data_IF_770696577467
#
_entry.id   IF_770696577467
#
_cell.length_a   1.000
_cell.length_b   1.000
_cell.length_c   1.000
_cell.angle_alpha   90.00
_cell.angle_beta   90.00
_cell.angle_gamma   90.00
#
_symmetry.space_group_name_H-M   'P 1'
#
loop_
_entity.id
_entity.type
_entity.pdbx_description
1 polymer ?
#
# COMPACT_ATOMS: atom_id res chain seq x y z
N UNK A 1 18.66 -24.71 -8.05
CA UNK A 1 18.03 -23.40 -8.30
C UNK A 1 18.02 -22.90 -9.53
N UNK A 2 18.19 -23.08 -10.43
CA UNK A 2 18.01 -22.83 -12.68
C UNK A 2 17.06 -23.55 -12.73
N UNK A 3 16.38 -24.52 -12.80
CA UNK A 3 15.63 -25.35 -13.19
C UNK A 3 14.25 -24.87 -12.75
N UNK A 4 13.98 -24.02 -11.18
CA UNK A 4 12.91 -23.46 -10.77
C UNK A 4 12.63 -22.32 -11.20
N UNK A 5 13.72 -20.70 -11.10
CA UNK A 5 14.15 -19.94 -11.79
C UNK A 5 13.22 -20.31 -13.38
N UNK A 6 13.99 -20.93 -14.21
CA UNK A 6 13.01 -21.14 -15.42
C UNK A 6 11.57 -21.77 -15.48
N UNK A 7 11.28 -22.23 -14.14
CA UNK A 7 9.58 -23.08 -14.26
C UNK A 7 8.95 -21.87 -14.01
N UNK A 8 8.98 -20.54 -13.06
CA UNK A 8 8.84 -19.81 -12.46
C UNK A 8 8.68 -18.57 -13.62
N UNK A 9 9.60 -18.70 -14.83
CA UNK A 9 9.34 -17.63 -16.01
C UNK A 9 8.71 -18.16 -16.90
N UNK A 10 8.82 -19.30 -17.46
CA UNK A 10 7.16 -20.18 -17.92
C UNK A 10 5.98 -19.98 -17.54
N UNK A 11 5.69 -19.94 -16.37
CA UNK A 11 4.77 -20.03 -15.36
C UNK A 11 4.08 -18.56 -15.09
N UNK A 12 4.75 -17.27 -16.11
CA UNK A 12 4.73 -15.77 -16.31
C UNK A 12 4.92 -15.18 -15.31
N UNK A 13 5.38 -15.55 -14.09
CA UNK A 13 5.71 -14.55 -12.89
C UNK A 13 6.66 -13.53 -13.28
N UNK A 14 6.49 -12.09 -12.76
CA UNK A 14 6.98 -10.78 -12.97
C UNK A 14 7.58 -10.49 -12.25
N UNK A 15 7.91 -11.20 -11.16
CA UNK A 15 8.62 -11.20 -9.82
C UNK A 15 8.88 -12.46 -8.58
N UNK A 16 9.84 -12.17 -8.17
CA UNK A 16 10.80 -13.82 -7.03
C UNK A 16 10.72 -13.20 -5.59
N UNK A 17 10.10 -13.80 -4.64
CA UNK A 17 10.48 -13.01 -3.63
C UNK A 17 11.41 -14.48 -2.98
N UNK A 18 12.42 -14.40 -2.18
CA UNK A 18 13.43 -15.27 -1.76
C UNK A 18 13.55 -15.29 -0.52
N UNK A 19 13.26 -16.29 0.33
CA UNK A 19 13.00 -16.01 1.98
C UNK A 19 13.94 -17.10 2.19
N UNK A 20 15.34 -17.33 2.63
CA UNK A 20 15.45 -18.62 2.90
C UNK A 20 15.55 -18.35 4.64
N UNK A 21 15.76 -19.82 5.48
CA UNK A 21 15.57 -19.02 6.87
C UNK A 21 17.19 -19.21 7.16
N UNK A 22 17.47 -18.19 8.37
CA UNK A 22 18.56 -17.32 8.65
C UNK A 22 19.74 -16.95 7.96
N UNK A 23 18.80 -16.14 6.58
CA UNK A 23 18.96 -15.60 5.58
C UNK A 23 19.58 -13.94 6.36
N UNK A 24 18.39 -13.20 7.11
CA UNK A 24 19.38 -12.46 8.02
C UNK A 24 20.42 -12.24 8.78
N UNK A 25 20.91 -13.44 9.25
CA UNK A 25 22.10 -13.71 9.26
C UNK A 25 23.27 -13.43 8.40
N UNK A 26 23.22 -14.61 7.34
CA UNK A 26 23.95 -14.47 6.12
C UNK A 26 23.08 -15.18 4.73
N UNK A 27 23.20 -13.69 4.35
CA UNK A 27 22.86 -13.80 3.05
C UNK A 27 23.18 -13.93 1.80
N UNK A 28 23.95 -15.17 1.93
CA UNK A 28 24.67 -15.41 0.99
C UNK A 28 24.05 -16.74 -0.15
N UNK A 29 23.04 -17.59 0.29
CA UNK A 29 22.34 -18.18 -0.31
C UNK A 29 21.67 -17.16 -1.33
N UNK A 30 20.85 -15.97 -0.50
CA UNK A 30 19.81 -15.49 -1.07
C UNK A 30 20.24 -14.54 -2.13
N UNK A 31 21.35 -14.06 -2.25
CA UNK A 31 22.17 -13.23 -2.93
C UNK A 31 23.02 -14.26 -4.33
N UNK A 32 22.88 -14.81 -3.92
CA UNK A 32 23.61 -16.77 -5.01
C UNK A 32 22.32 -16.34 -5.82
N UNK A 33 21.16 -16.97 -5.08
CA UNK A 33 19.62 -17.25 -5.90
C UNK A 33 19.55 -15.85 -6.92
N UNK A 34 19.82 -14.80 -6.17
CA UNK A 34 19.33 -13.51 -7.34
C UNK A 34 20.26 -12.98 -8.57
N UNK A 35 21.53 -13.50 -8.11
CA UNK A 35 22.85 -13.85 -9.28
C UNK A 35 22.33 -14.44 -10.22
N UNK A 36 21.52 -16.10 -9.74
CA UNK A 36 20.74 -17.44 -11.03
C UNK A 36 19.65 -16.76 -11.56
N UNK A 37 19.13 -16.23 -10.43
CA UNK A 37 17.64 -15.43 -11.36
C UNK A 37 18.01 -14.03 -12.53
N UNK A 38 19.46 -13.09 -12.43
CA UNK A 38 19.19 -12.69 -13.10
C UNK A 38 20.21 -12.85 -14.88
N UNK A 39 20.76 -14.43 -14.31
CA UNK A 39 21.19 -15.31 -15.91
C UNK A 39 20.25 -15.87 -16.30
N UNK A 40 19.24 -16.18 -15.83
CA UNK A 40 18.13 -17.28 -16.64
C UNK A 40 17.28 -16.07 -16.37
N UNK A 41 16.63 -15.69 -16.54
CA UNK A 41 15.40 -14.51 -16.08
C UNK A 41 15.28 -13.43 -16.12
N UNK A 42 16.54 -12.30 -16.70
CA UNK A 42 16.75 -11.11 -16.22
C UNK A 42 15.82 -9.86 -16.00
N UNK A 43 14.79 -10.34 -16.76
CA UNK A 43 13.59 -9.64 -16.70
C UNK A 43 12.40 -9.80 -15.48
N UNK A 44 12.78 -10.68 -14.54
CA UNK A 44 11.82 -11.10 -13.47
C UNK A 44 12.94 -10.18 -12.01
N UNK A 45 11.71 -9.15 -11.52
CA UNK A 45 12.07 -8.54 -10.48
C UNK A 45 12.57 -9.63 -9.20
N UNK A 46 13.31 -8.97 -8.26
CA UNK A 46 13.96 -10.10 -7.77
C UNK A 46 13.96 -9.47 -6.12
N UNK A 47 13.05 -10.05 -5.30
CA UNK A 47 13.20 -9.19 -3.86
C UNK A 47 13.78 -10.16 -2.86
N UNK A 48 14.59 -10.05 -2.09
CA UNK A 48 15.98 -10.65 -1.33
C UNK A 48 15.49 -10.23 0.27
N UNK A 49 14.66 -11.12 1.09
CA UNK A 49 14.22 -10.74 2.20
C UNK A 49 15.51 -10.41 3.21
N UNK A 50 16.46 -11.24 3.14
CA UNK A 50 17.66 -10.06 3.76
C UNK A 50 18.18 -8.31 3.60
N UNK A 51 17.24 -8.06 2.35
CA UNK A 51 17.32 -6.54 2.17
C UNK A 51 15.88 -6.24 2.08
N UNK A 52 14.77 -6.66 2.41
CA UNK A 52 13.72 -5.96 2.64
C UNK A 52 13.47 -6.13 4.03
N UNK A 53 13.52 -7.15 4.79
CA UNK A 53 13.34 -7.49 6.37
C UNK A 53 14.15 -8.05 7.20
N UNK A 54 15.62 -8.02 7.17
CA UNK A 54 16.49 -8.67 7.85
C UNK A 54 16.69 -8.92 9.52
N UNK A 55 15.24 -9.62 9.44
CA UNK A 55 15.62 -9.91 11.06
C UNK A 55 14.54 -11.10 10.90
N UNK A 56 14.81 -11.65 12.54
CA UNK A 56 13.82 -12.95 12.88
C UNK A 56 12.48 -13.09 12.62
N UNK A 57 12.22 -14.34 12.63
CA UNK A 57 10.61 -14.60 12.26
C UNK A 57 10.72 -14.68 10.92
N UNK A 58 10.56 -16.71 10.26
CA UNK A 58 9.94 -16.43 8.72
C UNK A 58 9.15 -15.76 8.41
N UNK A 59 7.70 -16.49 8.79
CA UNK A 59 6.72 -15.99 8.59
C UNK A 59 6.43 -14.24 8.26
N UNK A 60 6.21 -13.62 9.25
CA UNK A 60 5.96 -12.05 9.10
C UNK A 60 7.09 -11.84 7.61
N UNK A 61 8.57 -12.15 7.91
CA UNK A 61 9.34 -12.09 7.29
C UNK A 61 9.08 -12.22 5.60
N UNK A 62 8.91 -13.78 5.19
CA UNK A 62 8.55 -13.46 3.87
C UNK A 62 7.01 -13.01 3.86
N UNK A 63 5.80 -12.55 4.65
CA UNK A 63 4.86 -11.99 3.88
C UNK A 63 5.36 -10.67 3.52
N UNK A 64 6.28 -9.60 4.11
CA UNK A 64 6.45 -8.65 3.81
C UNK A 64 7.42 -8.48 2.48
N UNK A 65 7.93 -9.79 2.09
CA UNK A 65 9.17 -10.01 1.37
C UNK A 65 8.19 -10.23 0.18
N UNK A 66 7.11 -11.10 0.37
CA UNK A 66 6.31 -11.55 -0.64
C UNK A 66 5.33 -10.21 -1.54
N UNK A 67 5.04 -9.34 -0.32
CA UNK A 67 4.33 -7.73 -1.17
C UNK A 67 5.37 -7.00 -1.50
N UNK A 68 6.98 -7.02 -1.16
CA UNK A 68 7.85 -6.06 -1.70
C UNK A 68 8.19 -6.77 -3.27
N UNK A 69 8.01 -7.88 -3.89
CA UNK A 69 7.83 -8.65 -4.99
C UNK A 69 6.62 -8.62 -5.78
N UNK A 70 5.47 -8.40 -4.68
CA UNK A 70 4.47 -8.36 -5.84
C UNK A 70 3.91 -6.72 -6.12
N UNK A 71 4.64 -6.16 -5.42
CA UNK A 71 4.26 -4.26 -5.64
C UNK A 71 5.55 -4.12 -6.46
N UNK A 72 6.95 -4.74 -6.35
CA UNK A 72 7.93 -4.22 -7.21
C UNK A 72 7.67 -3.88 -8.76
N UNK A 73 6.94 -4.52 -9.50
CA UNK A 73 6.61 -3.90 -11.19
C UNK A 73 5.83 -2.94 -11.24
N UNK A 74 4.44 -3.34 -10.45
CA UNK A 74 3.85 -2.04 -10.49
C UNK A 74 4.32 -0.66 -10.08
N UNK A 75 4.46 -0.66 -9.05
CA UNK A 75 5.31 0.52 -8.78
C UNK A 75 6.26 1.30 -9.28
N UNK A 76 7.31 0.64 -9.65
CA UNK A 76 8.49 0.84 -10.77
C UNK A 76 7.65 1.00 -11.85
N UNK A 77 6.56 0.45 -12.62
CA UNK A 77 6.14 1.08 -13.60
C UNK A 77 5.63 2.30 -13.73
N UNK A 78 4.79 2.96 -12.52
CA UNK A 78 3.92 4.13 -12.39
C UNK A 78 5.18 4.72 -12.08
N UNK A 79 5.72 4.80 -11.04
CA UNK A 79 6.72 6.03 -10.48
C UNK A 79 7.74 6.16 -11.94
N UNK A 80 8.22 4.86 -12.78
CA UNK A 80 8.88 5.98 -13.71
C UNK A 80 7.90 6.52 -14.88
N UNK A 81 6.84 6.01 -14.81
CA UNK A 81 5.80 6.69 -15.61
C UNK A 81 5.64 8.13 -15.57
N UNK A 82 5.01 8.35 -14.20
CA UNK A 82 5.17 9.88 -13.70
C UNK A 82 6.40 10.48 -13.84
N UNK A 83 7.49 10.40 -13.55
CA UNK A 83 8.50 10.24 -13.70
C UNK A 83 9.03 11.31 -15.59
N UNK A 84 8.86 10.64 -16.21
CA UNK A 84 8.54 10.83 -17.52
C UNK A 84 7.62 11.52 -18.21
N UNK A 85 6.44 11.55 -17.73
CA UNK A 85 5.37 12.51 -18.14
C UNK A 85 6.27 13.65 -17.81
N UNK A 86 6.15 13.70 -16.34
CA UNK A 86 7.01 15.25 -15.96
C UNK A 86 8.15 15.85 -16.52
N UNK A 87 9.03 14.77 -17.06
CA UNK A 87 9.90 15.71 -17.78
C UNK A 87 9.33 15.84 -19.22
N UNK A 88 8.77 15.22 -19.83
CA UNK A 88 8.07 15.41 -21.29
C UNK A 88 7.45 16.97 -20.95
N UNK A 89 6.86 16.95 -19.99
CA UNK A 89 5.91 18.26 -19.69
C UNK A 89 7.17 19.51 -19.17
N UNK A 90 8.23 19.39 -19.18
CA UNK A 90 9.10 20.51 -18.88
C UNK A 90 9.30 20.66 -17.05
N UNK A 91 8.84 19.99 -16.69
CA UNK A 91 8.66 20.20 -14.91
C UNK A 91 10.40 19.62 -14.26
N UNK A 92 10.73 20.52 -13.83
CA UNK A 92 11.88 20.92 -12.84
C UNK A 92 12.19 19.47 -11.87
N UNK A 93 13.25 19.04 -11.64
CA UNK A 93 13.45 18.12 -10.27
C UNK A 93 13.16 16.20 -10.45
N UNK A 94 13.08 16.24 -9.52
CA UNK A 94 13.16 14.62 -8.99
C UNK A 94 11.80 14.57 -8.44
N UNK A 95 10.75 13.65 -9.15
CA UNK A 95 9.48 13.34 -8.10
C UNK A 95 9.64 12.59 -6.63
N UNK A 96 9.29 13.69 -5.51
CA UNK A 96 8.91 12.64 -4.22
C UNK A 96 7.67 12.09 -4.08
N UNK A 97 7.95 10.84 -3.72
CA UNK A 97 6.56 10.45 -2.96
C UNK A 97 6.67 10.39 -1.68
N UNK A 98 5.36 10.55 -0.63
CA UNK A 98 5.10 10.17 0.52
C UNK A 98 5.01 8.85 0.80
N UNK A 99 6.07 8.17 1.96
CA UNK A 99 6.28 7.10 2.25
C UNK A 99 5.39 6.67 3.58
N UNK A 100 5.29 5.55 4.27
CA UNK A 100 4.28 5.26 5.10
C UNK A 100 4.46 5.79 6.58
N UNK A 101 5.95 6.09 6.68
CA UNK A 101 6.38 6.99 8.04
C UNK A 101 6.22 8.67 8.09
N UNK A 102 5.71 8.98 7.07
CA UNK A 102 5.33 10.59 6.92
C UNK A 102 6.30 11.03 6.51
N UNK A 103 7.34 10.84 5.37
CA UNK A 103 8.46 11.45 4.98
C UNK A 103 8.68 11.10 3.79
N UNK A 104 8.86 12.30 2.57
CA UNK A 104 9.44 12.22 1.25
C UNK A 104 10.59 10.91 1.05
N UNK A 105 10.48 10.79 -0.28
CA UNK A 105 11.57 10.28 -0.61
C UNK A 105 11.39 10.24 -2.36
N UNK A 106 12.58 10.14 -3.26
CA UNK A 106 12.69 10.18 -4.54
C UNK A 106 11.64 8.87 -5.00
N UNK A 107 11.41 9.28 -6.46
CA UNK A 107 10.85 7.98 -6.85
C UNK A 107 11.59 6.93 -6.98
N UNK A 108 12.81 7.29 -7.78
CA UNK A 108 13.57 5.92 -8.16
C UNK A 108 14.23 5.61 -6.68
N UNK A 109 14.00 5.88 -5.51
CA UNK A 109 14.59 5.39 -4.49
C UNK A 109 13.16 4.42 -3.86
N UNK A 110 12.03 4.88 -3.83
CA UNK A 110 10.51 4.85 -3.92
C UNK A 110 10.52 3.28 -4.30
N UNK A 111 10.94 3.06 -5.80
CA UNK A 111 10.75 2.01 -6.68
C UNK A 111 11.52 0.44 -6.03
N UNK A 112 12.66 1.25 -5.50
CA UNK A 112 13.38 -0.09 -4.69
C UNK A 112 12.70 -0.81 -3.27
N UNK A 113 11.79 -0.43 -2.55
CA UNK A 113 11.35 -0.86 -1.36
C UNK A 113 9.91 -0.32 -1.39
N UNK A 114 9.58 -0.88 -2.39
CA UNK A 114 7.56 -0.50 -2.41
C UNK A 114 7.13 -0.61 -0.76
N UNK A 115 7.22 -1.49 -0.42
CA UNK A 115 6.63 -1.73 0.48
C UNK A 115 6.59 -0.65 1.78
N UNK A 116 7.73 0.21 1.61
CA UNK A 116 7.64 1.74 2.22
C UNK A 116 6.87 2.33 1.63
N UNK A 117 5.30 2.04 1.23
CA UNK A 117 4.36 3.20 0.40
C UNK A 117 3.36 2.33 1.14
N UNK A 118 3.32 1.60 1.71
CA UNK A 118 1.97 1.15 2.27
C UNK A 118 1.20 2.09 3.28
N UNK A 119 0.03 2.63 2.98
CA UNK A 119 -0.85 3.67 3.56
C UNK A 119 0.06 4.86 3.44
N UNK A 120 0.74 5.19 2.77
CA UNK A 120 1.24 6.56 2.05
C UNK A 120 0.51 7.65 2.12
N UNK A 121 -0.53 7.33 1.62
CA UNK A 121 -1.87 8.72 0.94
C UNK A 121 -2.28 9.09 2.80
N UNK A 122 -2.78 8.13 3.24
CA UNK A 122 -2.91 8.17 4.83
C UNK A 122 -1.92 9.01 6.06
N UNK A 123 -0.94 8.48 5.65
CA UNK A 123 0.44 8.96 6.51
C UNK A 123 0.73 10.67 5.96
N UNK A 124 0.70 10.79 4.66
CA UNK A 124 0.28 12.06 4.15
C UNK A 124 -0.63 13.07 5.01
N UNK A 125 -1.62 12.72 4.86
CA UNK A 125 -3.10 13.32 5.38
C UNK A 125 -3.01 13.59 7.23
N UNK A 126 -2.22 12.61 7.80
CA UNK A 126 -1.75 13.03 9.40
C UNK A 126 -0.62 14.19 9.50
N UNK A 127 0.23 14.18 8.38
CA UNK A 127 1.13 15.28 8.40
C UNK A 127 0.57 16.81 7.83
N UNK A 128 -0.24 16.53 7.24
CA UNK A 128 -1.08 17.96 7.24
C UNK A 128 -1.84 18.22 7.88
N UNK A 129 -2.47 17.25 8.75
CA UNK A 129 -3.54 17.41 9.79
C UNK A 129 -2.50 18.36 11.09
N UNK A 130 -1.25 17.55 11.18
CA UNK A 130 -0.33 18.12 12.30
C UNK A 130 0.13 19.28 12.09
N UNK A 131 0.62 19.77 10.36
CA UNK A 131 1.16 20.89 9.91
C UNK A 131 -0.09 21.93 10.16
N UNK A 132 -1.45 21.92 10.25
CA UNK A 132 -2.66 22.87 10.32
C UNK A 132 -2.48 22.64 12.22
N UNK A 133 -2.41 21.76 13.18
CA UNK A 133 -2.19 21.69 14.57
C UNK A 133 -1.49 22.65 15.01
N UNK A 134 -0.44 22.45 14.45
CA UNK A 134 0.80 22.95 15.25
C UNK A 134 0.69 24.90 14.77
N UNK A 135 -0.24 25.50 14.00
CA UNK A 135 -0.40 26.57 13.62
C UNK A 135 -1.89 27.33 14.63
N UNK A 136 -2.56 26.16 15.12
CA UNK A 136 -3.64 26.21 16.29
C UNK A 136 -3.35 26.05 17.71
N UNK A 137 -1.94 25.78 17.79
CA UNK A 137 -1.45 25.34 19.39
C UNK A 137 -2.00 24.15 19.47
N UNK A 138 -2.33 23.03 19.01
CA UNK A 138 -2.58 22.28 19.25
C UNK A 138 -1.66 21.11 19.23
N UNK A 139 -1.28 20.34 20.09
CA UNK A 139 -0.27 19.09 20.35
C UNK A 139 -0.77 17.80 20.30
N UNK A 140 -2.34 17.85 20.90
CA UNK A 140 -2.67 16.36 21.13
C UNK A 140 -4.27 16.31 20.30
N UNK A 141 -4.42 15.60 19.27
CA UNK A 141 -5.43 15.62 18.41
C UNK A 141 -5.73 14.62 18.03
N UNK A 142 -7.02 13.76 17.38
CA UNK A 142 -6.99 12.98 16.47
C UNK A 142 -7.29 13.28 14.71
N UNK A 143 -6.64 12.78 14.10
CA UNK A 143 -6.62 13.13 12.55
C UNK A 143 -8.01 12.19 12.09
N UNK A 144 -8.95 12.91 11.56
CA UNK A 144 -9.88 11.88 10.56
C UNK A 144 -9.89 12.28 9.34
N UNK A 145 -9.80 11.24 8.00
CA UNK A 145 -9.62 11.53 6.61
C UNK A 145 -11.25 10.40 6.17
N UNK A 146 -12.05 11.40 5.70
CA UNK A 146 -13.38 10.57 5.16
C UNK A 146 -13.14 10.87 3.76
N UNK A 147 -12.77 9.70 2.91
CA UNK A 147 -13.02 9.54 1.50
C UNK A 147 -14.29 9.04 1.30
N UNK A 148 -14.56 8.84 -0.22
CA UNK A 148 -15.71 8.44 -0.83
C UNK A 148 -15.87 6.58 -0.42
N UNK A 149 -15.17 5.84 0.48
CA UNK A 149 -15.04 4.36 0.21
C UNK A 149 -14.53 4.31 1.73
N UNK A 150 -13.77 4.80 2.23
CA UNK A 150 -12.76 4.53 3.40
C UNK A 150 -12.87 5.73 4.38
N UNK A 151 -12.55 5.81 6.01
CA UNK A 151 -12.27 6.56 6.69
C UNK A 151 -10.91 6.36 7.48
N UNK A 152 -9.94 7.34 7.60
CA UNK A 152 -8.17 6.62 7.92
C UNK A 152 -8.71 7.32 8.96
N UNK A 153 -8.12 7.02 10.26
CA UNK A 153 -8.09 7.47 12.08
C UNK A 153 -6.68 7.76 12.24
N UNK A 154 -6.00 8.63 12.80
CA UNK A 154 -4.66 8.18 13.43
C UNK A 154 -4.90 9.23 14.67
N UNK A 155 -3.72 8.87 15.93
CA UNK A 155 -3.54 9.90 17.13
C UNK A 155 -2.12 10.33 16.90
N UNK A 156 -2.32 11.75 17.31
CA UNK A 156 -0.84 12.66 17.11
C UNK A 156 -1.17 13.24 18.67
N UNK A 157 0.43 12.52 19.33
CA UNK A 157 0.54 13.19 20.74
C UNK A 157 1.55 14.02 21.19
N UNK A 158 1.14 15.32 21.65
CA UNK A 158 3.11 16.00 21.70
C UNK A 158 3.24 16.16 20.22
N UNK A 159 2.65 16.58 19.43
CA UNK A 159 2.83 16.89 18.10
C UNK A 159 3.23 16.25 17.44
N UNK A 160 3.17 14.48 17.43
CA UNK A 160 3.88 13.50 16.82
C UNK A 160 2.95 12.77 16.54
N UNK A 161 2.92 12.51 15.23
CA UNK A 161 1.96 11.39 14.76
C UNK A 161 2.92 9.81 15.53
N UNK A 162 1.74 9.11 15.70
CA UNK A 162 2.24 7.80 16.81
C UNK A 162 2.86 6.79 15.25
N UNK A 163 4.14 6.54 15.80
CA UNK A 163 4.62 5.03 14.36
C UNK A 163 4.51 4.01 14.66
N UNK A 164 4.41 2.91 14.06
CA UNK A 164 4.17 1.67 14.52
C UNK A 164 5.24 1.16 13.83
N UNK A 165 5.82 0.19 14.81
CA UNK A 165 7.09 -0.96 13.34
C UNK A 165 6.24 -2.29 12.53
N UNK A 166 5.19 -2.29 12.49
CA UNK A 166 4.15 -2.72 12.16
C UNK A 166 2.62 -2.85 11.81
N UNK A 167 2.02 -3.66 10.99
CA UNK A 167 0.88 -3.97 11.25
C UNK A 167 0.49 -5.04 10.53
N UNK A 168 -1.08 -4.96 10.06
CA UNK A 168 -1.92 -5.78 8.92
C UNK A 168 -2.28 -5.48 7.89
N UNK A 169 -1.55 -5.93 6.89
CA UNK A 169 -2.40 -6.19 5.78
C UNK A 169 -3.32 -6.64 5.17
N UNK A 170 -4.76 -6.71 5.47
CA UNK A 170 -5.63 -7.82 5.41
C UNK A 170 -5.37 -9.04 6.27
N UNK A 171 -4.92 -10.08 6.31
CA UNK A 171 -4.57 -10.95 7.09
C UNK A 171 -3.46 -11.18 7.84
N UNK A 172 -2.68 -10.57 6.79
CA UNK A 172 -1.06 -10.66 6.51
C UNK A 172 -0.45 -10.12 7.71
N UNK A 173 0.48 -10.06 8.17
CA UNK A 173 1.39 -8.94 8.87
C UNK A 173 2.28 -8.35 8.22
N UNK A 174 2.43 -7.73 8.57
CA UNK A 174 3.62 -6.36 7.45
C UNK A 174 4.46 -5.48 8.54
N UNK A 175 5.71 -5.76 8.66
CA UNK A 175 6.98 -5.23 9.43
C UNK A 175 7.53 -4.20 8.67
N UNK A 176 6.93 -3.29 8.37
CA UNK A 176 7.00 -1.86 7.94
C UNK A 176 6.96 -0.86 9.35
N UNK A 177 7.99 0.18 9.69
CA UNK A 177 7.66 1.43 9.94
C UNK A 177 6.47 2.30 9.42
N UNK A 178 5.58 1.91 10.42
CA UNK A 178 4.51 3.41 9.47
C UNK A 178 4.01 4.27 10.46
N UNK A 179 3.50 5.68 10.56
CA UNK A 179 2.30 5.88 10.94
C UNK A 179 1.42 4.91 11.62
N UNK A 180 0.59 5.08 13.14
CA UNK A 180 -0.12 4.25 13.40
C UNK A 180 -1.44 4.99 12.92
N UNK A 181 -2.06 4.54 11.36
CA UNK A 181 -3.55 4.57 10.97
C UNK A 181 -4.16 3.61 11.06
N UNK A 182 -5.95 3.71 11.14
CA UNK A 182 -6.68 2.47 11.40
C UNK A 182 -7.72 3.03 10.27
N UNK A 183 -7.87 2.23 9.31
CA UNK A 183 -8.73 2.51 8.14
C UNK A 183 -10.09 1.44 8.16
N UNK A 184 -11.12 2.37 8.55
CA UNK A 184 -12.51 1.82 8.70
C UNK A 184 -13.01 2.08 6.95
N UNK A 185 -13.96 0.72 6.73
CA UNK A 185 -14.38 0.70 5.58
C UNK A 185 -15.95 1.44 5.33
N UNK A 186 -15.94 2.33 5.66
CA UNK A 186 -16.86 3.43 5.62
C UNK A 186 -16.32 4.72 5.48
N UNK A 187 -16.93 5.48 4.48
CA UNK A 187 -16.98 6.73 3.56
C UNK A 187 -17.83 7.15 3.70
N UNK A 188 -18.08 8.47 2.93
CA UNK A 188 -19.36 9.56 1.81
C UNK A 188 -20.15 8.55 1.14
N UNK A 189 -19.43 7.54 0.76
CA UNK A 189 -20.02 6.92 -0.41
C UNK A 189 -20.19 5.06 0.10
N UNK A 190 -20.99 4.93 1.31
CA UNK A 190 -21.33 3.87 2.07
C UNK A 190 -22.97 3.59 1.82
N UNK A 191 -23.11 2.51 1.63
CA UNK A 191 -24.41 1.86 1.13
C UNK A 191 -25.00 1.87 2.49
N UNK A 192 -25.99 3.11 3.05
CA UNK A 192 -27.32 2.79 4.27
C UNK A 192 -27.99 1.78 3.44
N UNK A 193 -28.51 0.47 4.35
CA UNK A 193 -29.02 -0.54 4.34
C UNK A 193 -30.15 -0.60 5.58
N UNK A 194 -31.17 -1.37 5.48
CA UNK A 194 -32.14 -1.77 6.64
C UNK A 194 -32.21 -3.59 6.40
N UNK A 195 -32.13 -4.62 7.45
CA UNK A 195 -32.34 -5.70 6.69
C UNK A 195 -34.24 -6.34 7.40
N UNK A 196 -34.75 -6.99 7.04
CA UNK A 196 -35.62 -7.67 7.43
C UNK A 196 -36.37 -7.70 8.70
N UNK A 197 -35.56 -7.69 9.79
CA UNK A 197 -35.67 -7.67 11.01
C UNK A 197 -35.85 -5.83 11.61
N UNK A 198 -35.11 -5.31 10.71
CA UNK A 198 -35.42 -3.94 11.03
C UNK A 198 -33.84 -3.20 11.88
N UNK A 199 -32.83 -3.92 11.53
CA UNK A 199 -31.81 -3.72 11.90
C UNK A 199 -30.89 -2.68 10.93
N UNK A 200 -30.13 -1.99 11.25
CA UNK A 200 -29.66 -0.96 10.29
C UNK A 200 -28.18 -0.80 10.15
N UNK A 201 -27.65 -0.79 9.09
CA UNK A 201 -26.33 -0.43 8.61
C UNK A 201 -25.68 0.25 7.16
N UNK A 202 -24.90 0.44 7.51
CA UNK A 202 -23.49 0.93 6.16
C UNK A 202 -22.89 -0.38 5.78
N UNK A 203 -22.66 -0.62 4.97
CA UNK A 203 -21.86 -1.29 3.38
C UNK A 203 -21.07 -0.62 2.54
N UNK A 204 -20.07 -1.10 2.39
CA UNK A 204 -18.65 -0.75 1.79
C UNK A 204 -18.90 -1.66 0.66
N UNK A 205 -19.49 -1.11 -1.00
CA UNK A 205 -19.27 -2.05 -2.11
C UNK A 205 -17.60 -2.22 -2.12
N UNK A 206 -17.12 -3.45 -2.99
CA UNK A 206 -15.79 -3.16 -3.19
C UNK A 206 -15.62 -2.58 -4.41
N UNK A 207 -15.06 -1.35 -4.69
CA UNK A 207 -14.68 -0.52 -6.02
C UNK A 207 -13.70 -1.29 -6.70
N UNK A 208 -13.96 -2.94 -6.91
CA UNK A 208 -13.04 -3.51 -7.63
C UNK A 208 -14.22 -3.98 -9.03
N UNK A 209 -14.08 -3.76 -10.23
CA UNK A 209 -14.28 -3.73 -11.17
C UNK A 209 -14.59 -5.09 -11.62
N UNK A 210 -15.50 -6.09 -11.08
CA UNK A 210 -17.02 -7.06 -11.26
C UNK A 210 -17.98 -6.83 -11.33
N UNK A 211 -18.22 -5.86 -11.57
CA UNK A 211 -19.51 -5.26 -11.98
C UNK A 211 -19.38 -4.58 -12.79
N UNK A 212 -20.06 -4.59 -14.45
CA UNK A 212 -20.58 -4.52 -15.35
C UNK A 212 -21.30 -2.93 -15.04
N UNK A 213 -21.15 -1.92 -14.68
CA UNK A 213 -21.97 -0.51 -15.01
C UNK A 213 -21.07 0.58 -14.66
N UNK A 214 -20.41 1.19 -15.20
CA UNK A 214 -19.92 2.99 -14.65
C UNK A 214 -21.13 3.28 -13.91
N UNK A 215 -20.92 3.88 -12.90
CA UNK A 215 -21.41 5.09 -12.45
C UNK A 215 -22.23 4.45 -11.09
N UNK A 216 -21.46 4.57 -9.76
CA UNK A 216 -22.37 4.72 -8.61
C UNK A 216 -21.77 5.91 -7.68
N UNK A 217 -22.21 7.14 -7.95
CA UNK A 217 -21.81 7.96 -7.04
C UNK A 217 -23.23 8.22 -5.86
N UNK A 218 -23.43 8.60 -4.77
CA UNK A 218 -24.44 8.71 -3.79
C UNK A 218 -25.61 9.79 -4.97
N UNK A 219 -26.71 9.48 -4.37
CA UNK A 219 -27.63 9.79 -5.70
C UNK A 219 -27.78 11.49 -5.51
N UNK A 220 -27.00 11.98 -5.02
CA UNK A 220 -26.40 13.77 -5.07
C UNK A 220 -26.12 14.41 -6.31
N UNK A 221 -25.64 13.22 -7.06
CA UNK A 221 -24.78 13.12 -8.72
C UNK A 221 -25.42 13.10 -9.68
N UNK A 222 -26.70 13.44 -9.92
CA UNK A 222 -27.84 13.30 -10.74
C UNK A 222 -28.17 11.80 -11.39
N UNK A 223 -28.17 11.13 -10.72
CA UNK A 223 -28.85 9.51 -11.55
C UNK A 223 -30.12 9.20 -10.68
N UNK A 224 -31.11 8.37 -11.27
CA UNK A 224 -32.32 8.40 -10.71
C UNK A 224 -32.28 7.25 -9.20
N UNK A 225 -33.21 7.51 -8.72
CA UNK A 225 -33.33 6.47 -7.52
C UNK A 225 -33.99 5.00 -7.40
N UNK A 226 -34.35 4.45 -8.82
CA UNK A 226 -35.06 3.56 -8.89
C UNK A 226 -34.01 2.41 -9.08
N UNK A 227 -32.87 2.38 -8.55
CA UNK A 227 -31.44 1.33 -8.53
C UNK A 227 -31.69 0.94 -7.30
N UNK A 228 -31.93 1.80 -6.06
CA UNK A 228 -31.37 1.28 -4.61
C UNK A 228 -32.90 0.46 -3.94
N UNK A 229 -33.98 0.03 -4.98
CA UNK A 229 -34.79 -0.81 -4.60
C UNK A 229 -34.66 -2.53 -4.93
N UNK A 230 -33.74 -2.58 -5.61
CA UNK A 230 -33.55 -4.21 -6.22
C UNK A 230 -32.58 -4.99 -5.55
N UNK A 231 -31.98 -4.43 -3.87
CA UNK A 231 -31.71 -5.19 -3.04
C UNK A 231 -31.45 -5.40 -1.68
N UNK A 232 -33.08 -5.04 -1.43
CA UNK A 232 -33.47 -5.46 -0.38
C UNK A 232 -34.26 -6.33 -0.46
#
# INVERSE_FOLDING_TARGET
MRRQVAALQRDGAQAIAVCYLFSFVNPAHERRTREICREVAPEISVSLSSEVDPTFREYERFCITAFDAYLGPVVKRYLAGLAETLRGLGVPGVPLVMRSRGGLVSAGLASRQPVTLFLSGPAAGVVGARFAAERSDVRDFVSLDMGGTSNDVAVVRGGKPLITSGGFIGPYPVRAPMVDVNTIGAGGGSIAWIDGAGGRGFTTEPSGSTASTARKHPPLFGMDGSEMARIA
#
